data_IF_561439669737
#
_entry.id   IF_561439669737
#
_cell.length_a   1.000
_cell.length_b   1.000
_cell.length_c   1.000
_cell.angle_alpha   90.00
_cell.angle_beta   90.00
_cell.angle_gamma   90.00
#
_symmetry.space_group_name_H-M   'P 1'
#
loop_
_entity.id
_entity.type
_entity.pdbx_description
1 polymer ?
#
# COMPACT_ATOMS: atom_id res chain seq x y z
N UNK A 1 -13.20 13.36 -18.38
CA UNK A 1 -12.66 12.23 -17.09
C UNK A 1 -13.11 12.97 -15.64
N UNK A 2 -13.70 12.70 -15.00
CA UNK A 2 -13.27 13.47 -13.37
C UNK A 2 -12.37 13.44 -12.71
N UNK A 3 -12.19 14.53 -12.04
CA UNK A 3 -10.78 14.82 -11.25
C UNK A 3 -11.43 13.76 -10.37
N UNK A 4 -10.23 12.90 -10.01
CA UNK A 4 -9.82 12.53 -8.35
C UNK A 4 -9.93 12.93 -7.50
N UNK A 5 -11.35 12.36 -6.49
CA UNK A 5 -11.18 12.87 -5.09
C UNK A 5 -10.13 12.79 -4.37
N UNK A 6 -9.24 13.86 -4.02
CA UNK A 6 -7.82 13.54 -3.31
C UNK A 6 -8.58 13.24 -1.57
N UNK A 7 -9.41 13.66 -0.93
CA UNK A 7 -10.15 13.56 0.33
C UNK A 7 -10.52 11.98 0.59
N UNK A 8 -10.55 11.21 -0.66
CA UNK A 8 -10.99 9.54 -0.48
C UNK A 8 -9.72 9.02 -0.06
N UNK A 9 -8.20 9.69 -0.36
CA UNK A 9 -7.36 9.14 -0.67
C UNK A 9 -6.65 9.42 1.14
N UNK A 10 -7.21 10.52 1.53
CA UNK A 10 -6.64 10.94 2.70
C UNK A 10 -7.91 10.79 4.01
N UNK A 11 -8.69 9.95 3.65
CA UNK A 11 -9.60 8.92 4.76
C UNK A 11 -8.86 8.30 5.67
N UNK A 12 -9.54 8.45 7.19
CA UNK A 12 -8.84 7.75 8.20
C UNK A 12 -8.36 6.28 7.99
N UNK A 13 -6.98 6.03 8.63
CA UNK A 13 -6.80 4.87 8.71
C UNK A 13 -7.07 4.17 10.02
N UNK A 14 -7.59 2.74 9.64
CA UNK A 14 -8.01 2.36 11.20
C UNK A 14 -6.66 2.17 11.89
N UNK A 15 -6.73 2.22 12.96
CA UNK A 15 -5.45 1.71 14.04
C UNK A 15 -5.76 0.56 14.64
N UNK A 16 -7.13 0.13 14.55
CA UNK A 16 -7.09 -1.28 14.82
C UNK A 16 -6.71 -2.25 14.69
N UNK A 17 -6.09 -2.44 13.10
CA UNK A 17 -5.88 -3.41 12.29
C UNK A 17 -4.63 -2.42 11.25
N UNK A 18 -3.77 -3.21 11.01
CA UNK A 18 -3.03 -2.68 9.60
C UNK A 18 -3.61 -2.47 8.64
N UNK A 19 -3.45 -1.74 8.04
CA UNK A 19 -3.80 -1.25 6.45
C UNK A 19 -3.06 -1.75 5.36
N UNK A 20 -3.47 -2.61 4.44
CA UNK A 20 -2.56 -2.86 4.00
C UNK A 20 -2.67 -1.51 2.07
N UNK A 21 -1.25 -0.91 1.57
CA UNK A 21 -1.63 -0.11 0.73
C UNK A 21 -2.37 -0.64 -0.43
N UNK A 22 -3.24 -1.18 -0.60
CA UNK A 22 -4.08 -1.72 -1.64
C UNK A 22 -5.28 -1.70 -1.48
N UNK A 23 -5.59 -1.28 -0.16
CA UNK A 23 -7.08 -1.25 0.35
C UNK A 23 -7.37 0.15 -0.32
N UNK A 24 -6.58 1.06 -0.41
CA UNK A 24 -6.99 2.68 -0.62
C UNK A 24 -7.17 2.40 -2.28
N UNK A 25 -6.45 2.16 -3.49
CA UNK A 25 -7.04 1.91 -4.57
C UNK A 25 -8.26 1.11 -4.99
N UNK A 26 -8.14 0.02 -3.70
CA UNK A 26 -9.45 -1.51 -3.80
C UNK A 26 -10.56 -0.85 -3.69
N UNK A 27 -10.71 -0.15 -2.16
CA UNK A 27 -11.83 0.38 -1.47
C UNK A 27 -12.52 1.61 -1.95
N UNK A 28 -11.59 2.44 -2.39
CA UNK A 28 -12.05 3.76 -2.94
C UNK A 28 -12.01 4.27 -4.10
N UNK A 29 -11.59 3.36 -5.20
CA UNK A 29 -11.83 3.43 -6.47
C UNK A 29 -12.52 2.03 -7.46
N UNK A 30 -11.43 1.20 -7.03
CA UNK A 30 -11.56 -0.04 -7.73
C UNK A 30 -13.74 -0.21 -7.51
N UNK A 31 -13.83 -0.45 -6.00
CA UNK A 31 -15.29 -0.97 -5.57
C UNK A 31 -15.93 0.14 -5.63
N UNK A 32 -15.77 1.48 -5.65
CA UNK A 32 -17.15 2.75 -5.42
C UNK A 32 -17.07 3.07 -6.75
N UNK A 33 -16.40 3.14 -7.88
CA UNK A 33 -16.13 3.48 -8.97
C UNK A 33 -16.47 2.40 -9.89
N UNK A 34 -16.47 1.75 -9.99
CA UNK A 34 -16.46 0.01 -10.72
C UNK A 34 -15.42 0.33 -11.67
N UNK A 35 -14.38 0.48 -10.86
CA UNK A 35 -13.47 0.56 -12.45
C UNK A 35 -12.90 -0.80 -12.39
N UNK A 36 -12.60 -1.00 -13.73
CA UNK A 36 -12.22 -2.99 -13.73
C UNK A 36 -10.67 -2.82 -13.45
N UNK A 37 -10.01 -3.63 -13.04
CA UNK A 37 -8.52 -4.19 -12.49
C UNK A 37 -7.89 -4.07 -13.72
N UNK A 38 -8.20 -4.27 -15.34
CA UNK A 38 -7.73 -4.05 -16.34
C UNK A 38 -7.32 -2.75 -16.86
N UNK A 39 -8.79 -1.71 -16.23
CA UNK A 39 -8.13 -0.49 -16.65
C UNK A 39 -7.48 0.07 -15.59
N UNK A 40 -7.46 0.30 -14.47
CA UNK A 40 -6.54 0.08 -13.50
C UNK A 40 -4.67 0.04 -13.79
N UNK A 41 -4.73 -1.15 -14.50
CA UNK A 41 -3.66 -1.52 -14.89
C UNK A 41 -3.16 -1.05 -15.52
N UNK A 42 -3.97 -0.90 -16.81
CA UNK A 42 -3.18 0.02 -18.16
C UNK A 42 -3.28 1.60 -17.68
N UNK A 43 -3.56 1.83 -16.39
CA UNK A 43 -3.65 3.44 -16.15
C UNK A 43 -2.28 3.48 -15.66
N UNK A 44 -1.95 2.43 -14.66
CA UNK A 44 -0.81 2.30 -13.92
C UNK A 44 0.62 1.58 -14.70
N UNK A 45 0.44 1.12 -15.62
CA UNK A 45 1.18 0.81 -16.92
C UNK A 45 2.01 -0.12 -16.16
N UNK A 46 1.08 -1.52 -15.49
CA UNK A 46 1.60 -2.74 -15.19
C UNK A 46 0.79 -4.02 -15.42
N UNK A 47 1.55 -5.26 -15.36
CA UNK A 47 0.48 -6.31 -16.29
C UNK A 47 -0.86 -6.47 -14.97
N UNK A 48 -1.77 -6.80 -15.06
CA UNK A 48 -3.05 -6.75 -14.41
C UNK A 48 -2.87 -7.64 -13.68
N UNK A 49 -1.55 -9.18 -13.99
CA UNK A 49 -1.66 -10.08 -13.33
C UNK A 49 -1.02 -9.61 -11.61
N UNK A 50 0.12 -8.56 -12.00
CA UNK A 50 0.62 -8.19 -10.76
C UNK A 50 -0.26 -7.16 -9.73
N UNK A 51 -1.10 -6.11 -10.26
CA UNK A 51 -2.08 -5.90 -9.81
C UNK A 51 -3.23 -6.48 -9.25
N UNK A 52 -3.66 -7.96 -9.53
CA UNK A 52 -4.58 -8.66 -9.20
C UNK A 52 -3.48 -9.18 -7.96
N UNK A 53 -2.57 -9.31 -7.99
CA UNK A 53 -1.95 -9.91 -6.94
C UNK A 53 -1.58 -8.99 -5.63
N UNK A 54 -1.39 -7.65 -5.96
CA UNK A 54 -1.27 -6.25 -5.00
C UNK A 54 -3.05 -5.89 -4.44
N UNK A 55 -3.56 -6.31 -5.08
CA UNK A 55 -5.05 -6.12 -4.58
C UNK A 55 -5.36 -7.09 -3.70
N UNK A 56 -5.18 -8.22 -3.94
CA UNK A 56 -5.77 -9.37 -3.16
C UNK A 56 -4.49 -9.16 -1.67
N UNK A 57 -3.62 -8.50 -1.68
CA UNK A 57 -2.42 -8.14 -0.74
C UNK A 57 -1.69 -9.58 -0.69
N UNK A 58 -1.06 -9.86 -1.40
CA UNK A 58 -0.56 -11.49 -1.83
C UNK A 58 0.98 -10.63 -2.10
N UNK A 59 1.06 -9.37 -2.70
CA UNK A 59 2.18 -8.87 -3.19
C UNK A 59 1.99 -7.67 -2.39
N UNK A 60 3.07 -6.99 -1.77
CA UNK A 60 3.29 -5.47 -1.17
C UNK A 60 3.46 -4.89 -2.66
N UNK A 61 4.03 -3.22 -2.34
CA UNK A 61 3.84 -2.20 -3.55
C UNK A 61 5.71 -2.15 -2.93
N UNK A 62 6.60 -2.12 -4.33
CA UNK A 62 7.48 -1.58 -4.14
C UNK A 62 7.51 -0.30 -4.66
N UNK A 63 9.05 0.45 -4.65
CA UNK A 63 9.16 1.73 -5.09
C UNK A 63 8.66 1.98 -6.65
N UNK A 64 8.53 1.01 -7.29
CA UNK A 64 8.15 1.23 -8.82
C UNK A 64 7.19 1.46 -8.61
N UNK A 65 6.19 0.69 -7.60
CA UNK A 65 4.35 0.55 -7.95
C UNK A 65 4.20 1.84 -7.05
N UNK A 66 4.60 2.43 -6.21
CA UNK A 66 4.54 3.70 -5.58
C UNK A 66 4.76 4.85 -6.07
N UNK A 67 5.49 4.27 -7.10
CA UNK A 67 5.54 6.03 -7.93
C UNK A 67 4.65 6.06 -8.80
N UNK A 68 4.26 4.63 -9.78
CA UNK A 68 3.13 4.07 -10.48
C UNK A 68 1.42 4.97 -9.93
N UNK A 69 1.22 4.86 -8.86
CA UNK A 69 0.60 4.72 -7.86
C UNK A 69 0.04 6.41 -7.54
N UNK A 70 1.62 6.98 -7.04
CA UNK A 70 1.53 8.74 -7.07
C UNK A 70 1.06 9.65 -8.45
N UNK A 71 1.29 8.95 -8.99
CA UNK A 71 1.94 9.72 -10.60
C UNK A 71 0.02 9.49 -11.25
N UNK A 72 -0.69 8.17 -11.10
CA UNK A 72 -1.73 8.18 -11.37
C UNK A 72 -3.00 9.04 -10.16
N UNK A 73 -2.40 8.73 -9.32
CA UNK A 73 -3.76 9.19 -7.60
C UNK A 73 -3.30 10.78 -7.22
N UNK A 74 -2.23 11.63 -8.29
CA UNK A 74 -1.62 12.58 -7.79
C UNK A 74 -1.15 12.70 -6.12
N UNK A 75 -0.47 11.81 -6.04
CA UNK A 75 -0.05 11.63 -4.45
C UNK A 75 1.31 11.44 -4.51
N UNK A 76 1.85 11.18 -3.38
CA UNK A 76 3.60 11.07 -3.40
C UNK A 76 3.70 9.43 -3.24
N UNK A 77 5.19 8.99 -3.96
CA UNK A 77 5.44 7.95 -3.59
C UNK A 77 5.48 7.74 -2.65
N UNK A 78 6.44 8.51 -1.04
CA UNK A 78 6.20 8.01 0.54
C UNK A 78 4.99 7.83 0.70
N UNK A 79 3.84 8.36 0.16
CA UNK A 79 2.56 8.21 1.08
C UNK A 79 2.29 6.74 1.17
N UNK A 80 2.85 5.82 -0.34
CA UNK A 80 2.54 4.51 -0.91
C UNK A 80 3.14 3.90 0.63
N UNK A 81 4.48 3.93 0.21
CA UNK A 81 5.63 3.29 0.84
C UNK A 81 5.65 3.07 2.36
N UNK A 82 5.10 4.28 3.25
CA UNK A 82 5.01 4.56 4.64
C UNK A 82 3.56 3.63 5.33
N UNK A 83 2.21 3.28 3.94
CA UNK A 83 1.71 2.17 4.34
C UNK A 83 2.20 1.00 4.66
N UNK A 84 2.75 0.59 3.29
CA UNK A 84 3.71 -0.56 3.16
C UNK A 84 4.63 -0.99 4.57
N UNK A 85 5.97 -0.32 4.37
CA UNK A 85 6.64 -0.27 5.92
C UNK A 85 5.83 -0.08 7.25
N UNK A 86 4.75 0.82 7.38
CA UNK A 86 3.59 0.37 8.65
C UNK A 86 2.59 -1.22 8.51
N UNK A 87 2.49 -1.69 7.29
CA UNK A 87 1.68 -2.69 7.34
C UNK A 87 2.64 -3.90 7.78
N UNK A 88 4.37 -4.02 7.11
CA UNK A 88 5.26 -4.69 7.02
C UNK A 88 5.34 -5.07 8.60
N UNK A 89 5.60 -3.99 9.24
CA UNK A 89 6.16 -4.47 10.79
C UNK A 89 4.54 -4.50 11.71
N UNK A 90 3.53 -4.05 11.31
CA UNK A 90 2.64 -4.49 12.14
C UNK A 90 2.13 -6.09 12.07
N UNK A 91 2.69 -6.43 10.91
CA UNK A 91 1.94 -7.61 10.54
C UNK A 91 3.19 -9.22 10.20
N UNK A 92 4.46 -8.60 10.77
CA UNK A 92 5.75 -9.29 10.92
C UNK A 92 5.53 -10.39 11.85
N UNK A 93 5.27 -11.86 11.21
CA UNK A 93 5.20 -13.08 12.02
C UNK A 93 6.30 -12.95 13.30
N UNK A 94 7.65 -12.64 12.91
CA UNK A 94 8.75 -13.10 14.11
C UNK A 94 8.75 -12.15 14.94
N UNK A 95 8.17 -10.83 14.91
CA UNK A 95 7.94 -9.75 15.67
C UNK A 95 8.70 -10.16 17.18
N UNK A 96 7.40 -10.65 17.86
CA UNK A 96 8.34 -11.58 19.16
C UNK A 96 9.43 -11.98 19.31
N UNK A 97 9.39 -13.26 18.72
CA UNK A 97 10.78 -14.14 18.33
C UNK A 97 11.65 -13.46 18.48
N UNK A 98 12.13 -12.36 17.50
CA UNK A 98 13.10 -11.32 17.57
C UNK A 98 13.31 -10.71 18.49
N UNK A 99 12.21 -9.62 18.99
CA UNK A 99 12.46 -9.17 20.72
C UNK A 99 13.11 -9.71 21.76
N UNK A 100 12.79 -11.08 21.93
CA UNK A 100 13.10 -12.11 22.54
C UNK A 100 14.41 -12.94 22.92
N UNK A 101 15.16 -12.53 21.25
CA UNK A 101 16.46 -13.27 21.06
C UNK A 101 17.16 -12.49 20.34
N UNK A 102 16.87 -11.49 20.50
CA UNK A 102 17.63 -10.46 19.85
C UNK A 102 17.82 -9.27 20.60
N UNK A 103 19.20 -9.22 21.62
CA UNK A 103 19.14 -8.35 22.59
C UNK A 103 19.81 -7.21 21.92
N UNK A 104 19.58 -5.51 22.84
CA UNK A 104 20.27 -4.62 21.92
C UNK A 104 21.91 -4.91 22.41
N UNK A 105 22.38 -4.67 21.42
CA UNK A 105 23.45 -4.10 21.29
C UNK A 105 24.97 -3.14 22.05
N UNK A 106 25.85 -3.01 22.03
CA UNK A 106 26.72 -1.96 22.59
C UNK A 106 25.90 -0.91 21.98
N UNK A 107 25.82 0.31 22.81
CA UNK A 107 25.78 1.52 22.29
C UNK A 107 26.39 2.29 21.39
N UNK A 108 26.07 2.89 20.31
CA UNK A 108 26.96 3.02 19.34
C UNK A 108 26.81 4.74 19.46
N UNK A 109 28.25 5.21 19.29
CA UNK A 109 28.25 6.59 20.04
C UNK A 109 27.83 7.64 18.84
#
# INVERSE_FOLDING_TARGET
MEKIDRTRLMRPINRMRPTHPAEIPREDFVVPFGMSVKALALALDIPATRLHEILRERRGITADTAFRLSRYFDTTPEFWMKLQTAYDLKTLPTREEIERDVEPGAPVA
#
